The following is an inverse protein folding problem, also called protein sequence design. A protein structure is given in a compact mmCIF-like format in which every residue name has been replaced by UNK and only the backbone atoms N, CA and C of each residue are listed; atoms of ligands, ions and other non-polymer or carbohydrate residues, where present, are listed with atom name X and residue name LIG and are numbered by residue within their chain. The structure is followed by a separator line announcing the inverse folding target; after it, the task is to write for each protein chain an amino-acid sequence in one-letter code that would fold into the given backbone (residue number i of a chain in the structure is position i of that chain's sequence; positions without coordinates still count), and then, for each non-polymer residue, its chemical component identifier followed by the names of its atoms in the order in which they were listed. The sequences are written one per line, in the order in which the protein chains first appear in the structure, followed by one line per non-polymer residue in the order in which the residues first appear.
data_IF_588166414981
#
_entry.id   IF_588166414981
#
_cell.length_a   1.000
_cell.length_b   1.000
_cell.length_c   1.000
_cell.angle_alpha   90.00
_cell.angle_beta   90.00
_cell.angle_gamma   90.00
#
_symmetry.space_group_name_H-M   'P 1'
#
loop_
_entity.id
_entity.type
_entity.pdbx_description
1 polymer ?
#
# COMPACT_ATOMS: atom_id res chain seq x y z
N UNK A 1 -1.30 -12.72 86.90
CA UNK A 1 -1.38 -13.03 85.99
C UNK A 1 -3.45 -13.90 85.91
N UNK A 2 -3.71 -13.47 84.61
CA UNK A 2 -4.34 -14.47 84.43
C UNK A 2 -5.69 -13.89 84.56
N UNK A 3 -7.02 -13.23 83.88
CA UNK A 3 -7.12 -13.40 82.74
C UNK A 3 -8.05 -12.18 82.21
N UNK A 4 -7.78 -11.75 80.60
CA UNK A 4 -8.65 -10.59 80.11
C UNK A 4 -9.41 -11.42 79.19
N UNK A 5 -10.89 -10.73 79.06
CA UNK A 5 -11.24 -10.10 77.11
C UNK A 5 -12.24 -9.83 77.69
N UNK A 6 -13.24 -8.39 76.90
CA UNK A 6 -13.60 -7.99 76.48
C UNK A 6 -14.87 -8.62 75.46
N UNK A 7 -16.08 -7.89 75.39
CA UNK A 7 -16.81 -7.64 73.76
C UNK A 7 -18.43 -7.39 74.29
N UNK A 8 -18.66 -6.31 74.72
CA UNK A 8 -18.54 -5.54 73.38
C UNK A 8 -20.28 -5.65 72.70
N UNK A 9 -21.49 -5.22 72.88
CA UNK A 9 -23.03 -5.21 72.28
C UNK A 9 -22.44 -4.35 70.97
N UNK A 10 -23.34 -4.36 69.75
CA UNK A 10 -23.68 -3.44 68.93
C UNK A 10 -25.10 -4.12 67.70
N UNK A 11 -26.19 -3.49 68.06
CA UNK A 11 -27.26 -3.40 67.19
C UNK A 11 -27.23 -2.63 66.05
N UNK A 12 -27.98 -3.15 65.02
CA UNK A 12 -27.56 -2.18 63.72
C UNK A 12 -29.35 -2.89 63.05
N UNK A 13 -30.31 -1.77 62.76
CA UNK A 13 -31.14 -2.06 61.89
C UNK A 13 -31.32 -1.07 60.54
N UNK A 14 -32.80 -0.84 59.70
CA UNK A 14 -33.19 -0.11 58.91
C UNK A 14 -32.47 -0.42 57.20
N UNK A 15 -33.06 -1.46 56.68
CA UNK A 15 -34.20 -0.36 55.80
C UNK A 15 -34.22 0.13 54.85
N UNK A 16 -34.50 -0.47 53.60
CA UNK A 16 -34.88 0.50 52.07
C UNK A 16 -33.50 0.90 50.93
N UNK A 17 -33.45 0.19 49.85
CA UNK A 17 -32.73 0.85 48.79
C UNK A 17 -33.85 1.05 47.73
N UNK A 18 -34.29 1.80 47.47
CA UNK A 18 -35.38 2.09 46.18
C UNK A 18 -34.25 1.56 45.07
N UNK A 19 -34.50 1.54 43.86
CA UNK A 19 -33.76 1.21 42.74
C UNK A 19 -34.24 1.93 41.79
N UNK A 20 -33.16 2.81 40.80
CA UNK A 20 -33.03 3.59 40.02
C UNK A 20 -32.58 2.36 38.87
N UNK A 21 -32.85 2.72 38.13
CA UNK A 21 -32.98 2.11 36.40
C UNK A 21 -32.23 3.03 35.75
N UNK A 22 -30.93 3.03 34.99
CA UNK A 22 -29.89 3.25 34.40
C UNK A 22 -29.72 3.00 32.91
N UNK A 23 -30.44 3.98 32.06
CA UNK A 23 -30.44 3.52 30.15
C UNK A 23 -28.95 3.60 29.96
N UNK A 24 -28.67 2.53 29.47
CA UNK A 24 -27.74 2.27 28.56
C UNK A 24 -27.10 3.28 27.41
N UNK A 25 -25.72 3.53 27.76
CA UNK A 25 -25.06 4.24 26.82
C UNK A 25 -24.57 3.79 25.72
N UNK A 26 -23.99 4.36 24.72
CA UNK A 26 -24.11 3.52 23.34
C UNK A 26 -22.35 3.43 23.42
N UNK A 27 -22.31 2.77 22.48
CA UNK A 27 -20.58 1.78 22.53
C UNK A 27 -19.93 1.99 21.42
N UNK A 28 -18.64 3.17 21.76
CA UNK A 28 -17.97 3.10 20.04
C UNK A 28 -17.52 2.10 19.60
N UNK A 29 -17.85 2.27 18.03
CA UNK A 29 -17.10 1.04 17.11
C UNK A 29 -15.77 1.53 17.05
N UNK A 30 -15.24 0.96 17.07
CA UNK A 30 -13.51 0.82 16.25
C UNK A 30 -13.24 1.14 15.20
N UNK A 31 -12.83 2.08 15.17
CA UNK A 31 -12.37 2.98 13.71
C UNK A 31 -10.94 2.61 13.56
N UNK A 32 -10.93 1.50 12.20
CA UNK A 32 -9.85 0.48 11.92
C UNK A 32 -9.22 2.18 10.85
N UNK A 33 -8.27 1.89 11.57
CA UNK A 33 -6.76 3.06 10.55
C UNK A 33 -6.29 2.01 9.79
N UNK A 34 -6.25 3.12 8.70
CA UNK A 34 -5.55 2.71 7.37
C UNK A 34 -4.35 3.58 7.46
N UNK A 35 -3.67 2.77 6.82
CA UNK A 35 -2.09 3.26 6.13
C UNK A 35 -1.94 3.35 4.56
N UNK A 36 -2.04 4.71 4.08
CA UNK A 36 -1.85 4.64 2.62
C UNK A 36 -0.05 4.39 2.09
N UNK A 37 -0.61 3.05 1.61
CA UNK A 37 0.98 2.91 0.20
C UNK A 37 1.09 3.16 -0.93
N UNK A 38 2.21 3.91 -1.15
CA UNK A 38 2.10 3.98 -3.01
C UNK A 38 2.94 2.82 -3.16
N UNK A 39 3.38 2.52 -4.78
CA UNK A 39 3.84 1.46 -5.31
C UNK A 39 4.15 2.64 -6.37
N UNK A 40 5.45 2.47 -6.72
CA UNK A 40 6.23 3.30 -8.02
C UNK A 40 6.64 2.14 -9.24
N UNK A 41 6.33 2.44 -10.56
CA UNK A 41 6.52 1.44 -12.01
C UNK A 41 7.50 1.89 -12.49
N UNK A 42 8.35 1.57 -12.95
CA UNK A 42 9.47 2.31 -13.77
C UNK A 42 9.85 1.20 -15.02
N UNK A 43 9.44 1.93 -15.79
CA UNK A 43 9.28 1.31 -17.41
C UNK A 43 10.79 1.59 -17.70
N UNK A 44 11.68 0.23 -17.95
CA UNK A 44 12.65 -0.26 -19.07
C UNK A 44 12.76 -0.18 -20.35
N UNK A 45 13.34 0.68 -21.47
CA UNK A 45 12.68 0.02 -22.77
C UNK A 45 14.16 -0.53 -23.52
N UNK A 46 14.03 -1.75 -23.97
CA UNK A 46 15.52 -2.50 -24.20
C UNK A 46 15.18 -2.77 -25.51
N UNK A 47 16.44 -3.11 -26.23
CA UNK A 47 16.87 -3.21 -27.92
C UNK A 47 17.54 -4.27 -27.56
N UNK A 48 16.93 -5.40 -27.65
CA UNK A 48 18.69 -6.17 -27.87
C UNK A 48 18.22 -7.07 -29.70
N UNK A 49 19.79 -6.55 -30.02
CA UNK A 49 20.25 -6.92 -31.84
C UNK A 49 21.30 -7.88 -31.60
N UNK A 50 21.07 -8.79 -32.78
CA UNK A 50 22.42 -9.79 -33.11
C UNK A 50 23.66 -9.06 -33.77
N UNK A 51 24.62 -9.42 -34.24
CA UNK A 51 26.05 -8.61 -34.67
C UNK A 51 25.66 -7.62 -35.98
N UNK A 52 24.43 -8.32 -36.66
CA UNK A 52 24.26 -7.75 -38.52
C UNK A 52 23.15 -6.82 -37.53
N UNK A 53 22.89 -6.55 -36.59
CA UNK A 53 21.73 -5.02 -36.40
C UNK A 53 20.02 -5.96 -36.30
N UNK A 54 19.68 -7.25 -36.78
CA UNK A 54 18.50 -7.32 -36.57
C UNK A 54 18.31 -7.88 -35.17
N UNK A 55 16.49 -7.68 -35.06
CA UNK A 55 16.10 -7.71 -33.76
C UNK A 55 16.19 -9.25 -33.27
N UNK A 56 16.52 -9.28 -32.02
CA UNK A 56 16.71 -11.03 -31.23
C UNK A 56 15.38 -11.03 -30.94
N UNK A 57 14.24 -12.05 -31.74
CA UNK A 57 13.22 -12.37 -31.63
C UNK A 57 13.07 -13.39 -30.29
N UNK A 58 11.84 -13.95 -29.80
CA UNK A 58 11.56 -15.18 -28.85
C UNK A 58 11.49 -14.81 -27.21
N UNK A 59 12.22 -13.08 -26.81
CA UNK A 59 13.00 -13.08 -25.50
C UNK A 59 11.28 -12.84 -24.72
N UNK A 60 11.62 -13.50 -23.52
CA UNK A 60 10.79 -13.26 -22.36
C UNK A 60 11.19 -12.63 -21.32
N UNK A 61 10.86 -12.19 -20.08
CA UNK A 61 10.68 -11.63 -19.19
C UNK A 61 11.94 -12.24 -18.31
N UNK A 62 12.04 -13.95 -18.31
CA UNK A 62 13.49 -15.01 -17.74
C UNK A 62 14.55 -14.78 -18.58
N UNK A 63 14.89 -13.89 -19.42
CA UNK A 63 16.29 -13.24 -20.07
C UNK A 63 16.36 -12.15 -19.41
N UNK A 64 16.00 -11.70 -18.62
CA UNK A 64 16.40 -10.45 -18.28
C UNK A 64 16.34 -10.59 -17.00
N UNK A 65 17.03 -9.90 -16.02
CA UNK A 65 17.98 -9.51 -15.11
C UNK A 65 17.68 -7.89 -15.06
N UNK A 66 17.14 -6.93 -14.06
CA UNK A 66 17.14 -5.78 -13.74
C UNK A 66 18.03 -6.06 -12.33
N UNK A 67 19.18 -4.64 -11.93
CA UNK A 67 19.78 -4.51 -11.17
C UNK A 67 19.95 -2.62 -11.03
N UNK A 68 19.45 -2.82 -9.23
CA UNK A 68 19.21 -1.50 -8.89
C UNK A 68 20.65 -0.98 -7.62
N UNK A 69 21.68 -0.05 -8.24
CA UNK A 69 22.81 -0.46 -6.91
C UNK A 69 23.11 -2.02 -6.81
N UNK A 70 23.13 -3.08 -8.13
CA UNK A 70 23.88 -4.13 -7.66
C UNK A 70 22.52 -5.17 -6.78
N UNK A 71 21.48 -4.74 -6.35
CA UNK A 71 20.87 -5.53 -6.26
C UNK A 71 18.97 -6.60 -7.03
N UNK A 72 18.94 -7.38 -7.18
CA UNK A 72 18.23 -7.75 -8.14
C UNK A 72 16.36 -6.92 -8.10
N UNK A 73 16.09 -6.68 -9.54
CA UNK A 73 14.61 -5.53 -9.04
C UNK A 73 13.74 -6.52 -9.86
N UNK A 74 12.24 -7.22 -8.84
CA UNK A 74 11.56 -7.72 -10.13
C UNK A 74 10.93 -7.02 -11.00
N UNK A 75 10.93 -8.10 -11.79
CA UNK A 75 10.00 -7.62 -13.28
C UNK A 75 8.59 -7.94 -12.98
N UNK A 76 7.87 -7.06 -12.92
CA UNK A 76 6.18 -6.90 -12.92
C UNK A 76 5.24 -7.47 -13.85
N UNK A 77 5.94 -6.13 -15.17
CA UNK A 77 5.09 -6.65 -16.84
C UNK A 77 6.56 -6.92 -17.85
N UNK A 78 5.83 -7.14 -18.83
CA UNK A 78 6.63 -7.17 -20.25
C UNK A 78 5.93 -7.19 -21.11
N UNK A 79 6.36 -6.48 -22.10
CA UNK A 79 6.03 -5.53 -23.50
C UNK A 79 6.60 -6.16 -25.03
N UNK A 80 6.64 -7.02 -25.35
CA UNK A 80 7.37 -7.19 -26.19
C UNK A 80 7.09 -6.05 -27.51
N UNK A 81 7.41 -5.09 -27.83
CA UNK A 81 7.58 -4.53 -28.72
C UNK A 81 8.45 -4.73 -30.13
N UNK A 82 7.28 -4.81 -31.16
CA UNK A 82 7.94 -4.77 -32.33
C UNK A 82 7.96 -3.52 -32.98
N UNK A 83 8.76 -2.63 -33.48
CA UNK A 83 9.22 -1.86 -34.66
C UNK A 83 7.81 -2.42 -36.16
N UNK A 84 6.89 -1.23 -35.96
CA UNK A 84 6.05 -1.40 -36.46
C UNK A 84 7.18 -1.01 -38.09
N UNK A 85 7.04 -1.47 -38.92
CA UNK A 85 7.77 -0.78 -40.31
C UNK A 85 7.17 0.61 -40.54
N UNK A 86 8.34 1.48 -40.95
CA UNK A 86 7.74 3.14 -41.44
C UNK A 86 6.37 3.43 -41.39
N UNK A 87 5.39 3.72 -40.52
CA UNK A 87 4.57 4.50 -40.45
C UNK A 87 4.15 4.76 -41.94
N UNK A 88 3.72 4.80 -42.97
CA UNK A 88 3.23 5.01 -44.16
C UNK A 88 2.34 6.13 -43.88
N UNK A 89 1.73 7.15 -43.36
CA UNK A 89 0.80 7.90 -42.83
C UNK A 89 0.83 8.42 -41.63
N UNK A 90 1.68 9.31 -41.71
CA UNK A 90 1.87 10.53 -40.43
C UNK A 90 2.64 11.63 -40.62
N UNK A 91 2.77 12.18 -42.11
CA UNK A 91 3.41 13.65 -42.20
C UNK A 91 2.43 14.42 -42.39
N UNK A 92 1.44 14.78 -41.35
CA UNK A 92 1.02 16.29 -41.35
C UNK A 92 0.92 16.91 -40.26
N UNK A 93 1.69 18.31 -40.24
CA UNK A 93 1.73 19.49 -39.48
C UNK A 93 1.94 19.19 -37.41
N UNK A 94 3.61 18.49 -37.38
CA UNK A 94 4.08 19.86 -37.16
C UNK A 94 3.70 21.32 -37.72
N UNK A 95 2.92 21.91 -37.24
CA UNK A 95 2.88 23.79 -37.24
C UNK A 95 2.27 24.33 -36.26
N UNK A 96 2.04 23.97 -34.80
CA UNK A 96 1.45 24.90 -33.87
C UNK A 96 1.94 24.46 -32.56
N UNK A 97 3.22 25.03 -32.43
CA UNK A 97 4.05 24.59 -30.66
C UNK A 97 5.25 25.89 -31.07
N UNK A 98 4.50 26.87 -30.76
CA UNK A 98 5.49 28.13 -30.50
C UNK A 98 6.40 28.13 -29.52
N UNK A 99 7.71 28.28 -29.54
CA UNK A 99 8.82 28.61 -29.08
C UNK A 99 8.46 29.06 -27.28
N UNK A 100 9.20 28.25 -26.32
CA UNK A 100 8.61 28.12 -25.05
C UNK A 100 9.18 29.40 -24.51
N UNK A 101 8.93 30.27 -23.83
CA UNK A 101 10.20 31.53 -23.50
C UNK A 101 10.46 31.06 -22.49
N UNK A 102 12.29 31.50 -22.79
CA UNK A 102 12.89 31.51 -21.87
C UNK A 102 12.87 32.70 -20.38
#
# INVERSE_FOLDING_TARGET
MRRAALAAAIWVGAASALGAQTTPAPSPSPTVGSFPVAVEQVTVDVVVANRNGDPVGGLTARDFTILEDGREQNVVSFDLVRPEGPAAGGAEAAADLSPWPV
#
